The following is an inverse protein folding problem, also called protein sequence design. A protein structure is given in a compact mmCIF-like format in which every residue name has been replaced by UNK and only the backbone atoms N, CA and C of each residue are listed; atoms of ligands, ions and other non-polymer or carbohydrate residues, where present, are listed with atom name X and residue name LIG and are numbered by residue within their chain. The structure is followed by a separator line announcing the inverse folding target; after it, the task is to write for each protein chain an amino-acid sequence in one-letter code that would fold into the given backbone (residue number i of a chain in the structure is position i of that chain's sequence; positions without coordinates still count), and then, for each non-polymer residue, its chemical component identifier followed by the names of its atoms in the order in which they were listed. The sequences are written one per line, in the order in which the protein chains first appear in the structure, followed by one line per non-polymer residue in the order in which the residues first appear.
data_IF_291566855793
#
_entry.id   IF_291566855793
#
_cell.length_a   1.000
_cell.length_b   1.000
_cell.length_c   1.000
_cell.angle_alpha   90.00
_cell.angle_beta   90.00
_cell.angle_gamma   90.00
#
_symmetry.space_group_name_H-M   'P 1'
#
loop_
_entity.id
_entity.type
_entity.pdbx_description
1 polymer ?
#
# COMPACT_ATOMS: atom_id res chain seq x y z
N UNK A 1 15.55 9.78 -2.60
CA UNK A 1 14.60 8.84 -2.78
C UNK A 1 13.47 10.08 -2.20
N UNK A 2 12.35 10.04 -2.54
CA UNK A 2 11.07 10.88 -2.01
C UNK A 2 9.93 9.39 -1.62
N UNK A 3 9.87 9.53 -0.24
CA UNK A 3 8.93 9.30 0.62
C UNK A 3 7.66 9.62 1.41
N UNK A 4 6.66 9.00 1.02
CA UNK A 4 5.37 10.05 1.42
C UNK A 4 4.92 10.73 2.82
N UNK A 5 5.78 9.97 3.78
CA UNK A 5 5.49 9.75 5.25
C UNK A 5 7.53 10.07 6.08
N UNK A 6 7.05 10.88 7.10
CA UNK A 6 8.45 11.15 7.66
C UNK A 6 9.40 9.74 8.05
N UNK A 7 8.15 8.73 8.76
CA UNK A 7 8.55 7.73 9.02
C UNK A 7 9.79 7.07 8.29
N UNK A 8 8.48 6.56 6.74
CA UNK A 8 9.34 6.00 5.67
C UNK A 8 10.61 6.56 4.85
N UNK A 9 10.58 8.07 5.39
CA UNK A 9 11.81 8.63 5.11
C UNK A 9 12.76 8.00 5.95
N UNK A 10 12.83 7.87 7.41
CA UNK A 10 13.65 7.22 7.97
C UNK A 10 13.99 5.79 8.18
N UNK A 11 13.22 4.95 7.79
CA UNK A 11 12.87 3.85 7.76
C UNK A 11 14.57 3.49 6.17
N UNK A 12 14.14 4.04 5.45
CA UNK A 12 14.85 3.99 3.71
C UNK A 12 16.10 4.76 4.56
N UNK A 13 15.86 6.27 5.20
CA UNK A 13 17.42 6.26 5.67
C UNK A 13 18.21 5.10 6.27
N UNK A 14 17.96 4.58 7.59
CA UNK A 14 18.34 3.73 8.33
C UNK A 14 18.85 2.80 7.82
N UNK A 15 17.88 1.73 6.35
CA UNK A 15 18.50 0.63 5.77
C UNK A 15 19.28 1.14 4.64
N UNK A 16 19.29 2.58 4.18
CA UNK A 16 20.44 2.81 3.27
C UNK A 16 21.69 2.89 4.26
N UNK A 17 22.05 3.48 4.95
CA UNK A 17 23.04 3.82 5.95
C UNK A 17 23.76 2.47 6.00
N UNK A 18 23.08 1.57 6.58
CA UNK A 18 23.43 0.28 6.85
C UNK A 18 23.92 -0.64 5.62
N UNK A 19 23.40 -0.57 4.60
CA UNK A 19 23.38 -1.16 3.35
C UNK A 19 25.31 -0.73 2.52
N UNK A 20 25.03 0.84 2.30
CA UNK A 20 25.94 1.40 2.13
C UNK A 20 26.93 1.42 3.22
N UNK A 21 27.08 1.28 4.66
CA UNK A 21 28.08 1.16 5.23
C UNK A 21 29.53 0.29 4.63
N UNK A 22 30.53 1.28 5.06
CA UNK A 22 31.92 0.53 4.25
C UNK A 22 32.16 1.50 2.96
N UNK A 23 31.32 2.37 2.32
CA UNK A 23 31.36 2.76 1.24
C UNK A 23 31.15 4.22 1.22
N UNK A 24 32.21 4.66 0.91
CA UNK A 24 32.53 6.42 0.84
C UNK A 24 31.12 7.21 0.54
N UNK A 25 29.89 6.77 0.49
CA UNK A 25 28.76 7.53 0.25
C UNK A 25 27.64 7.99 1.51
N UNK A 26 27.59 9.22 1.25
CA UNK A 26 27.11 10.13 1.88
C UNK A 26 25.85 10.33 1.90
N UNK A 27 24.71 10.05 2.58
CA UNK A 27 23.33 9.81 2.93
C UNK A 27 23.01 10.82 3.78
N UNK A 28 21.96 11.72 3.22
CA UNK A 28 21.56 12.68 3.54
C UNK A 28 19.39 12.23 3.96
N UNK A 29 19.22 12.43 4.85
CA UNK A 29 17.65 12.08 5.63
C UNK A 29 17.02 13.47 5.80
N UNK A 30 16.13 14.53 5.13
CA UNK A 30 15.67 15.18 4.75
C UNK A 30 14.22 14.68 5.12
N UNK A 31 13.68 15.49 6.34
CA UNK A 31 12.25 15.38 6.82
C UNK A 31 11.87 16.11 7.97
N UNK A 32 10.64 16.21 8.72
CA UNK A 32 9.89 16.86 9.52
C UNK A 32 10.91 17.21 10.86
N UNK A 33 11.02 15.70 11.18
CA UNK A 33 11.96 15.43 12.46
C UNK A 33 13.43 16.25 12.29
N UNK A 34 13.88 16.37 11.05
CA UNK A 34 15.33 16.77 10.86
C UNK A 34 15.76 18.36 11.60
N UNK A 35 16.24 18.17 12.25
CA UNK A 35 16.51 19.58 13.43
C UNK A 35 17.01 20.90 12.10
N UNK A 36 16.85 22.09 12.13
CA UNK A 36 17.18 23.04 11.20
C UNK A 36 18.17 23.29 10.82
N UNK A 37 19.59 23.04 12.24
CA UNK A 37 21.04 22.91 11.32
C UNK A 37 21.02 22.09 10.72
N UNK A 38 20.82 20.49 11.05
CA UNK A 38 21.00 19.49 9.89
C UNK A 38 20.34 19.42 8.66
N UNK A 39 18.87 19.95 8.84
CA UNK A 39 18.27 20.04 7.56
C UNK A 39 18.90 21.36 7.02
N UNK A 40 19.67 22.37 6.83
CA UNK A 40 20.85 23.35 6.09
C UNK A 40 21.98 22.68 5.71
N UNK A 41 23.01 22.10 6.79
CA UNK A 41 23.72 21.33 6.01
C UNK A 41 22.96 20.25 4.84
N UNK A 42 22.58 19.74 5.59
CA UNK A 42 22.16 18.18 3.96
C UNK A 42 21.34 19.57 2.47
N UNK A 43 20.93 20.30 2.85
CA UNK A 43 20.80 21.14 1.46
C UNK A 43 21.36 22.10 0.74
N UNK A 44 22.69 22.24 1.50
CA UNK A 44 23.87 22.79 1.01
C UNK A 44 24.88 21.77 0.75
N UNK A 45 24.90 20.09 1.56
CA UNK A 45 25.43 19.53 1.00
C UNK A 45 24.82 18.87 -0.25
N UNK A 46 23.54 18.50 -0.72
CA UNK A 46 22.69 18.42 -1.97
C UNK A 46 23.13 19.51 -3.35
N UNK A 47 23.58 20.59 -2.49
CA UNK A 47 23.80 21.52 -4.01
C UNK A 47 25.43 21.25 -3.92
N UNK A 48 26.20 21.27 -3.26
CA UNK A 48 27.36 21.09 -3.59
C UNK A 48 27.97 19.84 -4.02
N UNK A 49 27.11 18.68 -3.91
CA UNK A 49 27.54 16.94 -4.79
C UNK A 49 28.01 16.49 -3.23
N UNK A 50 28.03 17.18 -2.18
CA UNK A 50 28.57 16.19 -0.88
C UNK A 50 27.71 15.22 -0.77
N UNK A 51 26.64 15.26 -0.46
CA UNK A 51 25.47 14.47 -0.53
C UNK A 51 25.25 13.73 -1.44
N UNK A 52 25.36 12.46 -1.61
CA UNK A 52 25.25 11.66 -2.96
C UNK A 52 23.85 10.81 -2.93
N UNK A 53 23.41 10.72 -1.93
CA UNK A 53 21.99 9.89 -1.84
C UNK A 53 21.08 11.15 -0.57
N UNK A 54 20.10 11.73 -1.17
CA UNK A 54 18.91 12.00 -0.41
C UNK A 54 17.97 11.48 -0.55
N UNK A 55 17.56 11.64 1.17
CA UNK A 55 16.57 10.69 1.50
C UNK A 55 15.59 11.47 2.02
N UNK A 56 14.12 11.75 1.65
CA UNK A 56 13.07 12.44 2.12
C UNK A 56 11.74 12.53 1.67
N UNK A 57 11.34 13.50 2.58
CA UNK A 57 9.53 13.23 2.11
C UNK A 57 9.04 14.89 0.84
N UNK A 58 8.64 15.28 1.11
CA UNK A 58 8.08 16.30 0.26
C UNK A 58 8.96 17.89 0.46
N UNK A 59 9.47 17.56 1.69
CA UNK A 59 10.55 19.10 2.10
C UNK A 59 11.63 18.80 0.38
N UNK A 60 11.77 17.55 -0.24
CA UNK A 60 12.87 17.54 -1.23
C UNK A 60 12.34 17.73 -2.21
N UNK A 61 10.80 18.08 -2.33
CA UNK A 61 10.59 18.75 -3.71
C UNK A 61 10.48 20.32 -3.61
N UNK A 62 11.02 21.02 -2.44
CA UNK A 62 10.84 22.42 -2.18
C UNK A 62 11.46 23.11 -3.40
N UNK A 63 11.02 23.82 -3.50
CA UNK A 63 11.80 24.91 -4.88
C UNK A 63 13.26 25.30 -4.25
N UNK A 64 13.15 25.56 -3.08
CA UNK A 64 14.52 25.90 -2.49
C UNK A 64 15.78 24.74 -2.53
N UNK A 65 15.18 23.64 -2.76
CA UNK A 65 16.11 22.17 -3.00
C UNK A 65 16.91 22.22 -4.33
N UNK A 66 18.35 22.57 -4.78
CA UNK A 66 19.03 22.78 -5.82
C UNK A 66 20.14 21.18 -5.74
N UNK A 67 19.81 20.96 -7.09
CA UNK A 67 20.51 19.37 -7.26
C UNK A 67 21.77 19.85 -7.54
N UNK A 68 23.00 19.51 -7.28
CA UNK A 68 24.09 19.54 -8.20
C UNK A 68 24.11 18.98 -9.17
N UNK A 69 23.76 17.71 -9.21
CA UNK A 69 23.73 16.83 -10.79
C UNK A 69 22.31 15.41 -10.15
N UNK A 70 21.08 15.38 -10.60
CA UNK A 70 20.56 14.64 -10.30
C UNK A 70 19.86 13.84 -11.70
N UNK A 71 21.12 12.51 -11.19
CA UNK A 71 20.51 11.61 -12.26
C UNK A 71 19.42 10.42 -12.33
N UNK A 72 18.86 10.06 -10.84
CA UNK A 72 18.04 9.06 -10.57
C UNK A 72 17.22 9.36 -9.35
N UNK A 73 16.08 9.72 -9.78
CA UNK A 73 14.63 9.92 -9.18
C UNK A 73 13.83 8.55 -8.47
N UNK A 74 14.17 7.99 -6.98
CA UNK A 74 12.98 6.96 -6.88
C UNK A 74 11.81 7.33 -6.10
N UNK A 75 10.74 6.97 -6.43
CA UNK A 75 9.44 7.82 -5.67
C UNK A 75 9.20 6.53 -5.53
N UNK A 76 8.51 6.29 -3.84
CA UNK A 76 7.81 4.93 -2.86
C UNK A 76 6.51 5.74 -3.08
N UNK A 77 5.53 4.80 -3.22
CA UNK A 77 3.96 4.65 -2.72
C UNK A 77 3.61 6.00 -3.34
N UNK A 78 3.49 6.46 -4.58
CA UNK A 78 3.53 7.39 -5.21
C UNK A 78 1.64 7.85 -5.26
N UNK A 79 1.27 7.28 -5.01
CA UNK A 79 -0.32 7.40 -4.86
C UNK A 79 -0.55 7.95 -3.80
N UNK A 80 0.20 7.84 -2.72
CA UNK A 80 0.46 9.25 -1.71
C UNK A 80 0.58 10.42 -1.83
N UNK A 81 1.29 11.04 -2.77
CA UNK A 81 1.18 12.56 -3.21
C UNK A 81 0.04 13.12 -3.77
N UNK A 82 0.54 14.52 -3.33
CA UNK A 82 -0.69 15.11 -3.45
C UNK A 82 -0.61 15.96 -4.88
N UNK A 83 -1.51 16.55 -5.62
CA UNK A 83 -1.55 17.41 -7.25
C UNK A 83 0.06 18.25 -7.58
N UNK A 84 -0.26 19.28 -6.19
CA UNK A 84 1.53 19.84 -6.53
C UNK A 84 2.84 19.12 -6.43
N UNK A 85 2.77 18.02 -5.73
CA UNK A 85 4.13 17.32 -5.55
C UNK A 85 4.27 16.74 -6.84
N UNK A 86 3.31 16.03 -7.38
CA UNK A 86 3.05 15.43 -8.47
C UNK A 86 3.50 16.40 -9.92
N UNK A 87 3.11 17.34 -9.42
CA UNK A 87 3.36 18.28 -10.92
C UNK A 87 5.19 18.74 -10.50
N UNK A 88 5.59 19.22 -9.30
CA UNK A 88 6.67 18.89 -9.22
C UNK A 88 7.63 17.80 -9.58
N UNK A 89 7.31 16.26 -9.24
CA UNK A 89 8.32 15.63 -9.49
C UNK A 89 7.92 15.69 -11.15
N UNK A 90 6.69 15.85 -11.88
CA UNK A 90 7.14 15.86 -13.30
C UNK A 90 8.17 16.91 -14.09
N UNK A 91 8.04 17.93 -13.33
CA UNK A 91 9.01 19.49 -13.69
C UNK A 91 10.36 18.60 -13.62
N UNK A 92 11.16 17.34 -12.75
CA UNK A 92 11.86 16.99 -12.94
C UNK A 92 12.50 16.38 -13.66
N UNK A 93 11.04 15.19 -14.24
CA UNK A 93 11.29 14.47 -15.00
C UNK A 93 12.21 14.45 -15.89
N UNK A 94 12.39 15.58 -16.84
CA UNK A 94 12.61 15.68 -18.15
C UNK A 94 13.79 14.95 -18.70
N UNK A 95 14.76 15.23 -17.77
CA UNK A 95 16.11 14.52 -18.10
C UNK A 95 17.01 13.29 -17.03
N UNK A 96 16.04 13.01 -16.28
CA UNK A 96 16.38 12.41 -14.96
C UNK A 96 15.89 10.80 -15.48
N UNK A 97 16.82 9.21 -14.73
CA UNK A 97 15.99 8.28 -14.63
C UNK A 97 15.04 8.53 -13.61
N UNK A 98 13.71 7.51 -13.57
CA UNK A 98 12.73 7.84 -12.68
C UNK A 98 12.30 6.59 -12.59
N UNK A 99 12.33 6.17 -11.21
CA UNK A 99 12.02 4.55 -10.63
C UNK A 99 10.72 4.97 -9.27
N UNK A 100 9.53 4.65 -10.01
CA UNK A 100 8.54 4.27 -9.20
C UNK A 100 8.30 2.96 -8.35
N UNK A 101 7.97 2.47 -7.15
CA UNK A 101 7.74 1.73 -6.00
C UNK A 101 6.23 1.85 -5.43
N UNK A 102 5.37 0.63 -5.55
CA UNK A 102 4.52 0.65 -5.11
C UNK A 102 4.12 -0.40 -4.46
N UNK A 103 3.15 -1.23 -3.16
CA UNK A 103 2.95 -2.09 -2.43
C UNK A 103 1.61 -2.65 -3.81
N UNK A 104 0.69 -1.85 -4.29
CA UNK A 104 -0.37 -2.38 -4.97
C UNK A 104 -0.49 -1.34 -6.14
N UNK A 105 -0.48 -1.88 -7.46
CA UNK A 105 -0.34 -1.39 -8.75
C UNK A 105 -1.88 -0.35 -8.86
N UNK A 106 -1.27 0.72 -9.29
CA UNK A 106 -2.53 1.58 -9.79
C UNK A 106 -3.48 0.93 -10.27
N UNK A 107 -4.93 0.72 -10.59
CA UNK A 107 -5.75 -0.19 -11.46
C UNK A 107 -5.25 0.85 -12.77
N UNK A 108 -5.62 2.25 -12.75
CA UNK A 108 -4.68 2.62 -14.28
C UNK A 108 -3.42 2.21 -14.76
N UNK A 109 -2.58 2.62 -13.53
CA UNK A 109 -0.86 1.89 -14.09
C UNK A 109 -0.80 0.52 -14.16
N UNK A 110 -1.79 -0.43 -14.05
CA UNK A 110 -1.79 -2.15 -14.13
C UNK A 110 -2.37 -1.56 -15.64
N UNK A 111 -3.49 -1.18 -15.92
CA UNK A 111 -3.64 -1.17 -17.12
C UNK A 111 -2.94 -0.66 -18.11
N UNK A 112 -2.32 0.24 -18.34
CA UNK A 112 -1.06 0.94 -18.80
C UNK A 112 0.38 0.18 -19.20
N UNK A 113 0.23 -0.38 -18.20
CA UNK A 113 1.82 -1.61 -18.36
C UNK A 113 1.01 -2.39 -19.08
N UNK A 114 -0.39 -3.50 -18.94
CA UNK A 114 -0.88 -4.04 -19.90
C UNK A 114 -0.87 -3.63 -21.27
N UNK A 115 -1.21 -2.44 -21.41
CA UNK A 115 -1.26 -2.24 -22.57
C UNK A 115 0.24 -1.90 -23.44
N UNK A 116 0.94 -2.08 -22.21
CA UNK A 116 2.60 -1.63 -22.65
C UNK A 116 3.09 -0.20 -23.22
N UNK A 117 1.99 0.69 -22.83
CA UNK A 117 2.58 1.85 -22.49
C UNK A 117 3.77 2.32 -21.62
N UNK A 118 3.48 1.61 -21.01
CA UNK A 118 4.49 1.83 -19.04
C UNK A 118 4.89 0.20 -19.29
N UNK A 119 6.83 0.37 -19.12
CA UNK A 119 6.89 -1.02 -18.62
C UNK A 119 7.04 -0.70 -17.24
N UNK A 120 6.69 -2.19 -16.70
CA UNK A 120 6.25 -2.78 -15.29
C UNK A 120 6.89 -4.32 -15.11
N UNK A 121 7.92 -3.71 -13.67
CA UNK A 121 8.39 -5.03 -13.70
C UNK A 121 7.90 -5.19 -12.02
N UNK A 122 7.13 -6.79 -12.12
CA UNK A 122 6.15 -6.93 -10.59
C UNK A 122 7.18 -8.16 -10.45
N UNK A 123 7.51 -7.55 -8.80
CA UNK A 123 8.04 -9.16 -8.06
C UNK A 123 7.15 -9.81 -7.44
N UNK A 124 7.13 -11.10 -7.36
CA UNK A 124 5.68 -11.57 -7.02
C UNK A 124 6.21 -12.63 -6.06
N UNK A 125 7.39 -12.99 -6.00
CA UNK A 125 8.40 -14.11 -5.20
C UNK A 125 8.44 -13.16 -3.72
N UNK A 126 8.16 -14.03 -2.57
CA UNK A 126 7.96 -12.90 -1.52
C UNK A 126 9.42 -14.22 -1.02
N UNK A 127 10.20 -12.80 -0.30
CA UNK A 127 11.62 -13.69 0.71
C UNK A 127 11.32 -15.23 1.28
N UNK A 128 12.20 -15.81 1.13
CA UNK A 128 11.98 -17.06 1.69
C UNK A 128 11.58 -17.23 3.13
N UNK A 129 12.19 -16.13 4.34
CA UNK A 129 11.19 -16.18 5.46
C UNK A 129 9.63 -15.75 6.05
N UNK A 130 9.68 -15.27 4.57
CA UNK A 130 8.23 -14.74 4.92
C UNK A 130 6.92 -15.68 4.97
N UNK A 131 6.27 -15.88 5.93
CA UNK A 131 5.12 -16.57 6.53
C UNK A 131 3.78 -16.09 6.10
N UNK A 132 3.03 -16.84 5.40
CA UNK A 132 2.06 -16.57 5.54
C UNK A 132 0.86 -15.61 6.53
N UNK A 133 0.17 -14.76 6.61
CA UNK A 133 -0.50 -14.29 7.61
C UNK A 133 -1.80 -14.88 7.69
N UNK A 134 -2.02 -15.53 8.74
CA UNK A 134 -3.46 -16.05 9.43
C UNK A 134 -4.69 -15.32 10.03
N UNK A 135 -5.52 -15.35 9.00
CA UNK A 135 -6.68 -14.64 8.86
C UNK A 135 -8.09 -15.46 9.55
N UNK A 136 -8.39 -14.46 10.81
CA UNK A 136 -9.51 -15.23 11.36
C UNK A 136 -10.37 -13.81 11.30
N UNK A 137 -11.87 -14.53 10.81
CA UNK A 137 -12.93 -13.75 10.67
C UNK A 137 -14.33 -13.82 12.03
N UNK A 138 -14.52 -13.09 12.51
CA UNK A 138 -15.58 -13.98 13.38
C UNK A 138 -16.28 -12.18 14.51
N UNK A 139 -16.83 -12.24 15.23
CA UNK A 139 -17.52 -11.31 15.85
C UNK A 139 -16.45 -10.74 17.03
N UNK A 140 -16.68 -9.69 17.90
CA UNK A 140 -15.44 -8.83 18.53
C UNK A 140 -16.13 -9.77 19.68
N UNK A 141 -15.15 -11.12 19.91
CA UNK A 141 -14.81 -12.25 21.23
C UNK A 141 -13.75 -11.63 22.27
N UNK A 142 -14.24 -10.77 23.34
CA UNK A 142 -12.97 -10.74 24.68
C UNK A 142 -11.90 -11.82 24.72
N UNK A 143 -12.48 -12.80 24.81
CA UNK A 143 -11.53 -13.67 25.28
C UNK A 143 -10.41 -14.05 24.08
N UNK A 144 -10.91 -14.63 23.13
CA UNK A 144 -10.31 -14.61 21.99
C UNK A 144 -9.17 -13.46 21.62
N UNK A 145 -9.29 -12.20 21.70
CA UNK A 145 -8.74 -10.76 21.35
C UNK A 145 -7.86 -10.68 22.94
N UNK A 146 -8.02 -11.23 23.97
CA UNK A 146 -6.90 -10.89 24.89
C UNK A 146 -5.72 -11.88 24.91
N UNK A 147 -6.26 -13.09 24.17
CA UNK A 147 -5.17 -14.16 24.27
C UNK A 147 -4.67 -13.72 22.99
N UNK A 148 -4.88 -13.37 21.97
CA UNK A 148 -3.86 -12.51 20.85
C UNK A 148 -2.85 -11.87 21.29
N UNK A 149 -3.46 -10.84 21.94
CA UNK A 149 -2.78 -9.63 22.82
C UNK A 149 -1.50 -10.22 23.52
N UNK A 150 -1.85 -11.28 24.24
CA UNK A 150 -1.08 -11.64 25.56
C UNK A 150 0.06 -12.15 24.93
N UNK A 151 -0.12 -13.45 24.00
CA UNK A 151 0.71 -13.77 22.91
C UNK A 151 1.65 -13.16 22.24
N UNK A 152 0.96 -12.28 21.72
CA UNK A 152 1.81 -11.38 21.03
C UNK A 152 2.77 -10.43 21.88
N UNK A 153 2.80 -9.65 23.25
CA UNK A 153 3.68 -9.36 24.19
C UNK A 153 4.48 -10.49 24.87
N UNK A 154 4.08 -11.96 25.06
CA UNK A 154 5.07 -12.33 25.48
C UNK A 154 5.78 -12.95 24.45
N UNK A 155 5.85 -12.82 23.35
CA UNK A 155 7.08 -13.08 21.99
C UNK A 155 7.75 -11.72 22.27
N UNK A 156 7.25 -10.72 22.67
CA UNK A 156 8.19 -9.14 22.71
C UNK A 156 7.50 -8.93 21.25
N UNK A 157 6.67 -8.99 20.72
CA UNK A 157 5.87 -8.20 19.80
C UNK A 157 4.74 -7.40 19.84
N UNK A 158 4.26 -6.28 18.89
CA UNK A 158 3.62 -5.35 18.78
C UNK A 158 2.15 -5.66 18.15
N UNK A 159 1.14 -4.98 19.10
CA UNK A 159 -0.47 -5.59 18.11
C UNK A 159 -0.54 -3.66 17.50
N UNK A 160 -1.27 -4.23 16.24
CA UNK A 160 -1.94 -2.99 15.65
C UNK A 160 -3.56 -3.32 15.75
N UNK A 161 -4.43 -2.17 16.24
CA UNK A 161 -5.95 -2.57 16.22
C UNK A 161 -6.24 -0.92 15.53
N UNK A 162 -7.17 -1.56 14.56
CA UNK A 162 -7.59 -0.75 13.73
C UNK A 162 -9.12 -0.53 13.74
N UNK A 163 -9.67 0.89 13.88
CA UNK A 163 -11.04 1.42 13.96
C UNK A 163 -11.08 2.11 12.40
N UNK A 164 -12.33 1.92 11.69
CA UNK A 164 -13.10 2.58 10.62
C UNK A 164 -12.97 3.96 10.69
N UNK A 165 -13.69 4.25 12.21
CA UNK A 165 -13.91 5.84 12.56
C UNK A 165 -13.01 6.37 13.91
N UNK A 166 -13.15 7.28 14.06
CA UNK A 166 -12.25 8.28 15.30
C UNK A 166 -13.32 7.71 16.20
N UNK A 167 -14.58 8.61 16.18
CA UNK A 167 -15.67 8.16 16.98
C UNK A 167 -15.75 7.09 18.01
N UNK A 168 -15.26 6.02 16.94
CA UNK A 168 -15.39 4.38 17.77
C UNK A 168 -14.21 4.05 18.85
N UNK A 169 -12.94 5.33 18.53
CA UNK A 169 -11.63 4.99 19.07
C UNK A 169 -11.68 4.87 20.73
N UNK A 170 -12.21 6.08 21.08
CA UNK A 170 -12.40 6.38 22.52
C UNK A 170 -13.14 4.58 23.20
N UNK A 171 -14.29 4.39 22.88
CA UNK A 171 -14.82 2.76 23.24
C UNK A 171 -14.00 1.80 22.85
N UNK A 172 -13.07 2.25 22.17
CA UNK A 172 -11.97 0.23 21.86
C UNK A 172 -11.25 0.71 22.45
N UNK A 173 -10.47 1.82 22.77
CA UNK A 173 -9.35 2.42 23.82
C UNK A 173 -9.65 1.34 25.31
N UNK A 174 -11.03 2.08 26.12
CA UNK A 174 -11.53 1.57 26.95
C UNK A 174 -11.74 0.26 26.97
N UNK A 175 -12.39 -0.72 26.44
CA UNK A 175 -12.39 -2.13 26.05
C UNK A 175 -11.06 -3.03 25.81
N UNK A 176 -10.10 -1.98 25.22
CA UNK A 176 -8.50 -2.76 25.06
C UNK A 176 -7.98 -2.79 26.29
N UNK A 177 -8.08 -1.50 26.72
CA UNK A 177 -7.18 -0.85 28.44
C UNK A 177 -8.02 -2.49 29.04
N UNK A 178 -9.50 -2.96 29.59
CA UNK A 178 -10.11 -3.44 30.19
C UNK A 178 -9.69 -5.03 29.73
N UNK A 179 -9.27 -5.33 28.57
CA UNK A 179 -8.82 -6.69 28.09
C UNK A 179 -7.41 -6.77 28.15
N UNK A 180 -6.60 -5.66 28.33
CA UNK A 180 -5.02 -5.83 28.57
C UNK A 180 -4.61 -5.11 29.47
N UNK A 181 -4.75 -5.38 30.70
CA UNK A 181 -4.42 -3.67 31.63
C UNK A 181 -3.31 -3.60 31.74
N UNK A 182 -2.24 -4.49 31.30
CA UNK A 182 -0.72 -4.58 31.09
C UNK A 182 -0.03 -3.92 29.99
N UNK A 183 -0.87 -3.64 29.51
CA UNK A 183 -0.52 -3.45 27.93
C UNK A 183 -0.07 -1.59 27.86
N UNK A 184 0.73 -1.40 27.39
CA UNK A 184 0.96 0.51 27.19
C UNK A 184 0.33 0.46 25.75
N UNK A 185 -0.89 0.89 25.47
CA UNK A 185 -1.72 1.49 23.95
C UNK A 185 -1.36 2.68 23.99
N UNK A 186 -1.19 3.51 22.61
CA UNK A 186 -1.25 4.25 22.25
C UNK A 186 -1.48 4.51 21.00
N UNK A 187 -2.52 6.11 20.76
CA UNK A 187 -3.95 6.65 19.66
C UNK A 187 -3.20 6.90 18.76
N UNK A 188 -3.17 6.80 17.10
CA UNK A 188 -3.38 7.60 16.37
C UNK A 188 -4.08 7.62 15.12
N UNK A 189 -4.65 8.89 14.99
CA UNK A 189 -5.66 9.45 13.57
C UNK A 189 -5.73 10.44 13.03
N UNK A 190 -5.93 10.54 11.68
CA UNK A 190 -5.76 11.14 10.60
C UNK A 190 -6.20 13.08 10.80
N UNK A 191 -6.76 13.09 11.93
CA UNK A 191 -7.19 14.32 12.44
C UNK A 191 -5.86 15.23 13.44
N UNK A 192 -4.93 14.17 13.64
CA UNK A 192 -4.39 14.94 14.17
C UNK A 192 -2.65 15.63 13.72
N UNK A 193 -2.09 16.69 14.21
CA UNK A 193 -1.35 17.20 13.66
C UNK A 193 -0.38 16.50 13.39
N UNK A 194 0.71 16.64 11.95
CA UNK A 194 1.41 15.92 11.60
C UNK A 194 2.11 15.05 12.34
N UNK A 195 3.19 16.82 13.19
CA UNK A 195 3.96 16.19 14.04
C UNK A 195 3.92 15.10 15.20
N UNK A 196 2.56 15.53 16.01
CA UNK A 196 2.10 14.62 17.05
C UNK A 196 2.11 12.99 16.42
N UNK A 197 1.43 12.72 15.68
CA UNK A 197 1.22 11.72 14.74
C UNK A 197 2.31 11.31 14.38
N UNK A 198 3.41 12.02 13.49
CA UNK A 198 4.95 11.35 13.70
C UNK A 198 5.62 11.10 15.01
N UNK A 199 5.29 12.04 15.97
CA UNK A 199 5.62 10.92 17.12
C UNK A 199 5.59 9.90 17.49
N UNK A 200 4.06 9.90 17.69
CA UNK A 200 3.63 8.93 18.14
C UNK A 200 3.86 7.65 17.08
N UNK A 201 3.89 7.22 16.04
CA UNK A 201 3.81 6.50 15.14
C UNK A 201 6.07 6.03 15.54
N UNK A 202 6.48 6.99 15.37
CA UNK A 202 8.08 6.79 15.97
C UNK A 202 8.16 6.31 17.19
N UNK A 203 7.71 6.87 18.52
CA UNK A 203 7.09 5.82 19.76
C UNK A 203 6.73 4.37 19.17
N UNK A 204 5.89 4.31 18.76
CA UNK A 204 5.33 2.45 18.43
C UNK A 204 6.49 2.27 17.79
N UNK A 205 7.19 2.79 16.76
CA UNK A 205 8.30 1.98 16.02
C UNK A 205 9.45 1.77 17.01
N UNK A 206 9.82 2.45 17.98
CA UNK A 206 11.14 2.20 18.95
C UNK A 206 10.53 1.27 20.07
N UNK A 207 9.42 1.19 20.29
CA UNK A 207 9.09 -0.08 21.44
C UNK A 207 7.88 0.64 22.49
N UNK A 208 7.87 1.63 22.65
CA UNK A 208 7.98 2.22 23.82
C UNK A 208 6.06 1.59 24.47
N UNK A 209 5.26 1.09 22.88
CA UNK A 209 3.98 0.94 23.32
C UNK A 209 4.28 -0.44 22.54
N UNK A 210 2.61 -1.28 23.23
CA UNK A 210 2.87 -2.92 22.65
C UNK A 210 1.28 -2.78 21.83
N UNK A 211 0.35 -1.73 22.16
CA UNK A 211 -0.58 -1.87 20.97
C UNK A 211 -0.45 0.04 20.31
N UNK A 212 -0.71 -0.24 19.14
CA UNK A 212 -1.27 0.85 18.55
C UNK A 212 -2.69 0.94 18.24
N UNK A 213 -3.37 1.47 18.87
CA UNK A 213 -4.76 1.96 18.35
C UNK A 213 -4.72 2.95 17.29
N UNK A 214 -5.60 2.52 15.71
CA UNK A 214 -5.52 3.71 14.71
C UNK A 214 -6.84 3.58 14.13
N UNK A 215 -6.99 4.82 13.27
CA UNK A 215 -7.29 4.66 12.20
C UNK A 215 -7.07 4.09 10.83
N UNK A 216 -7.42 3.95 10.02
CA UNK A 216 -6.91 3.23 8.54
C UNK A 216 -5.47 4.09 8.26
N UNK A 217 -4.70 4.94 8.95
CA UNK A 217 -3.80 5.79 9.02
C UNK A 217 -2.75 4.80 8.67
N UNK A 218 -2.73 3.66 9.09
CA UNK A 218 -1.20 2.83 9.56
C UNK A 218 -1.36 1.87 7.88
N UNK A 219 -2.71 2.15 6.77
CA UNK A 219 -2.58 1.92 5.29
C UNK A 219 -1.06 2.60 5.02
N UNK A 220 -0.52 3.64 5.32
CA UNK A 220 0.53 4.80 4.72
C UNK A 220 1.98 4.91 4.79
N UNK A 221 2.17 3.79 4.74
CA UNK A 221 3.68 2.93 4.61
C UNK A 221 4.33 2.54 6.31
N UNK A 222 3.61 2.17 6.99
CA UNK A 222 4.77 1.90 8.03
C UNK A 222 5.11 0.01 8.63
N UNK A 223 6.27 0.38 8.14
CA UNK A 223 7.09 -1.21 8.32
C UNK A 223 7.26 -1.12 9.77
N UNK A 224 6.74 -1.99 10.73
CA UNK A 224 7.20 -2.35 11.90
C UNK A 224 6.97 -3.89 11.83
N UNK A 225 8.48 -4.49 11.90
CA UNK A 225 8.67 -5.96 11.76
C UNK A 225 8.26 -6.90 13.19
N UNK A 226 8.82 -5.86 14.07
CA UNK A 226 7.79 -6.50 15.63
C UNK A 226 6.27 -6.75 15.71
N UNK A 227 5.63 -5.88 14.48
CA UNK A 227 3.82 -6.03 14.70
C UNK A 227 3.73 -7.07 14.38
N UNK A 228 3.13 -7.65 14.41
CA UNK A 228 2.89 -9.41 14.13
C UNK A 228 1.09 -9.60 14.14
N UNK A 229 0.97 -9.38 14.94
CA UNK A 229 -0.25 -8.99 15.15
C UNK A 229 -1.33 -7.94 15.01
N UNK A 230 -2.24 -8.17 14.06
CA UNK A 230 -3.67 -6.67 13.59
C UNK A 230 -4.81 -7.41 14.16
N UNK A 231 -5.68 -6.28 14.78
CA UNK A 231 -6.96 -6.71 15.42
C UNK A 231 -8.07 -5.42 14.52
N UNK A 232 -8.82 -5.91 13.47
CA UNK A 232 -9.53 -5.16 12.88
C UNK A 232 -10.88 -4.49 13.18
N UNK A 233 -11.18 -3.58 14.00
CA UNK A 233 -12.34 -3.47 14.77
C UNK A 233 -13.44 -3.00 13.04
N UNK A 234 -14.59 -4.03 13.65
CA UNK A 234 -15.83 -3.87 12.45
C UNK A 234 -15.46 -3.45 10.87
N UNK A 235 -14.38 -4.80 11.04
CA UNK A 235 -13.97 -4.95 9.26
C UNK A 235 -14.74 -4.73 8.01
N UNK A 236 -16.28 -5.19 8.76
CA UNK A 236 -17.15 -5.03 7.61
C UNK A 236 -17.87 -3.66 7.18
N UNK A 237 -17.15 -2.37 7.77
CA UNK A 237 -17.09 -1.30 7.18
C UNK A 237 -15.85 -0.94 5.85
N UNK A 238 -14.93 -1.71 6.07
CA UNK A 238 -14.01 -1.53 5.46
C UNK A 238 -13.82 -2.19 3.81
N UNK A 239 -12.91 -1.43 2.45
CA UNK A 239 -13.49 -2.43 1.39
C UNK A 239 -12.28 -3.32 1.38
N UNK A 240 -12.54 -3.68 0.05
CA UNK A 240 -11.46 -5.16 0.05
C UNK A 240 -9.84 -5.07 0.04
N UNK A 241 -9.98 -3.92 -0.78
CA UNK A 241 -8.28 -3.56 -1.02
C UNK A 241 -7.93 -2.83 0.10
N UNK A 242 -8.31 -2.16 1.64
CA UNK A 242 -7.96 -1.44 2.39
C UNK A 242 -8.12 -2.62 3.24
N UNK A 243 -9.07 -4.07 3.72
CA UNK A 243 -8.77 -4.85 4.38
C UNK A 243 -7.23 -5.36 4.19
N UNK A 244 -6.70 -5.98 2.78
CA UNK A 244 -5.85 -6.59 2.17
C UNK A 244 -4.43 -5.60 2.00
N UNK A 245 -4.54 -4.45 2.30
CA UNK A 245 -3.15 -3.60 2.38
C UNK A 245 -3.07 -3.77 4.39
N UNK A 246 -3.93 -3.35 4.61
CA UNK A 246 -4.39 -3.49 6.40
C UNK A 246 -3.41 -4.89 6.58
N UNK A 247 -3.83 -5.60 6.35
CA UNK A 247 -3.25 -7.29 6.48
C UNK A 247 -2.03 -7.61 5.91
N UNK A 248 -1.66 -6.50 5.13
CA UNK A 248 -0.14 -6.44 4.62
C UNK A 248 0.96 -5.68 5.59
N UNK A 249 0.40 -5.11 6.07
CA UNK A 249 1.18 -4.60 7.38
C UNK A 249 1.68 -5.26 8.39
N UNK A 250 1.22 -6.17 8.79
CA UNK A 250 1.92 -7.18 9.48
C UNK A 250 2.44 -8.77 8.42
N UNK A 251 3.33 -9.03 9.61
CA UNK A 251 3.87 -10.27 8.98
C UNK A 251 5.29 -10.29 8.05
N UNK A 252 6.07 -9.05 8.40
CA UNK A 252 7.41 -8.45 8.06
C UNK A 252 8.47 -9.22 8.16
N UNK A 253 8.41 -9.98 9.88
CA UNK A 253 9.28 -10.70 10.00
C UNK A 253 9.51 -12.18 10.03
N UNK A 254 10.03 -12.69 10.72
CA UNK A 254 10.54 -14.66 10.44
C UNK A 254 9.12 -14.82 11.50
N UNK A 255 8.46 -14.70 11.98
CA UNK A 255 7.58 -14.77 13.10
C UNK A 255 6.32 -15.21 12.56
N UNK A 256 5.46 -16.19 12.67
CA UNK A 256 4.21 -16.21 11.85
C UNK A 256 3.47 -15.02 12.41
N UNK A 257 2.31 -13.99 11.63
CA UNK A 257 1.51 -13.12 11.84
C UNK A 257 0.15 -13.59 11.63
N UNK A 258 -0.54 -12.68 12.59
CA UNK A 258 -2.21 -13.00 13.00
C UNK A 258 -2.53 -11.84 12.51
N UNK A 259 -3.94 -11.96 11.64
CA UNK A 259 -5.22 -11.00 11.52
C UNK A 259 -6.40 -11.41 11.93
N UNK A 260 -7.11 -10.55 12.92
CA UNK A 260 -8.39 -10.74 13.29
C UNK A 260 -9.29 -9.70 13.20
N UNK A 261 -10.18 -10.26 11.77
CA UNK A 261 -11.34 -9.07 11.04
C UNK A 261 -12.64 -9.24 12.40
N UNK A 262 -12.81 -8.20 12.71
CA UNK A 262 -14.01 -8.61 13.89
C UNK A 262 -14.95 -7.48 13.14
N UNK A 263 -16.22 -8.75 13.52
CA UNK A 263 -17.28 -7.51 13.30
C UNK A 263 -18.57 -7.22 15.33
N UNK A 264 -19.68 -6.43 14.69
CA UNK A 264 -19.85 -6.16 15.51
C UNK A 264 -21.33 -7.15 15.94
N UNK A 265 -21.04 -8.54 16.91
CA UNK A 265 -21.89 -9.67 17.44
C UNK A 265 -23.39 -9.14 17.39
N UNK A 266 -23.77 -7.58 17.48
CA UNK A 266 -25.30 -7.40 17.56
C UNK A 266 -25.45 -7.08 16.54
N UNK A 267 -24.41 -7.09 15.13
CA UNK A 267 -25.69 -6.27 13.82
C UNK A 267 -25.38 -7.57 12.76
N UNK A 268 -26.16 -7.95 12.03
CA UNK A 268 -26.27 -8.65 11.17
C UNK A 268 -25.38 -8.24 9.72
N UNK A 269 -24.35 -9.16 9.29
CA UNK A 269 -23.45 -8.53 8.25
C UNK A 269 -23.98 -8.52 6.80
N UNK A 270 -24.10 -7.52 6.16
CA UNK A 270 -24.69 -7.69 4.82
C UNK A 270 -24.24 -9.01 3.92
N UNK A 271 -24.82 -9.58 2.90
CA UNK A 271 -24.28 -10.60 2.02
C UNK A 271 -22.76 -10.04 1.61
N UNK A 272 -22.86 -8.71 1.21
CA UNK A 272 -21.78 -8.26 0.08
C UNK A 272 -20.21 -8.49 1.35
N UNK A 273 -20.57 -7.69 2.77
CA UNK A 273 -20.14 -7.27 3.74
C UNK A 273 -18.96 -8.92 3.95
N UNK A 274 -20.35 -9.96 4.41
CA UNK A 274 -19.91 -10.90 4.35
C UNK A 274 -19.28 -11.91 3.57
N UNK A 275 -19.28 -11.48 2.17
CA UNK A 275 -18.45 -12.63 0.65
C UNK A 275 -16.80 -12.11 0.77
N UNK A 276 -16.81 -10.49 1.47
CA UNK A 276 -15.85 -9.58 1.03
C UNK A 276 -14.83 -10.42 2.19
N UNK A 277 -15.34 -10.70 3.69
CA UNK A 277 -14.76 -11.23 4.83
C UNK A 277 -14.45 -12.69 4.37
N UNK A 278 -15.28 -13.28 4.16
CA UNK A 278 -15.06 -14.69 3.38
C UNK A 278 -14.02 -15.13 2.19
N UNK A 279 -13.31 -13.71 1.50
CA UNK A 279 -12.42 -13.78 0.74
C UNK A 279 -11.05 -13.31 1.45
N UNK A 280 -11.52 -12.40 2.36
CA UNK A 280 -10.13 -12.19 2.87
C UNK A 280 -9.39 -13.60 3.78
N UNK A 281 -10.30 -14.25 4.31
CA UNK A 281 -9.97 -15.72 5.10
C UNK A 281 -9.71 -16.72 4.17
N UNK A 282 -9.37 -16.74 3.16
CA UNK A 282 -9.53 -17.91 1.67
C UNK A 282 -7.92 -17.09 1.08
N UNK A 283 -7.96 -15.96 1.11
CA UNK A 283 -6.53 -15.20 0.90
C UNK A 283 -5.34 -15.70 1.88
N UNK A 284 -4.85 -17.10 1.97
CA UNK A 284 -3.74 -17.64 2.57
C UNK A 284 -2.62 -17.42 1.83
N UNK A 285 -2.38 -17.55 0.00
CA UNK A 285 -1.02 -17.23 -0.29
C UNK A 285 -0.63 -15.85 -0.57
N UNK A 286 0.82 -15.73 -0.40
CA UNK A 286 1.85 -14.23 -0.66
C UNK A 286 1.50 -14.25 -2.55
N UNK A 287 1.30 -13.49 -2.74
CA UNK A 287 0.81 -13.31 -4.39
C UNK A 287 -0.28 -12.96 -4.55
N UNK A 288 -1.09 -13.41 -3.43
CA UNK A 288 -2.74 -12.71 -3.87
C UNK A 288 -3.29 -11.62 -4.46
N UNK A 289 -2.07 -10.33 -4.55
CA UNK A 289 -2.47 -9.03 -4.22
C UNK A 289 -2.89 -8.87 -5.61
N UNK A 290 -2.30 -9.89 -7.15
CA UNK A 290 -2.68 -9.13 -8.35
C UNK A 290 -4.56 -9.95 -8.67
N UNK A 291 -4.74 -11.01 -7.78
CA UNK A 291 -5.95 -11.79 -7.82
C UNK A 291 -7.05 -10.36 -7.20
N UNK A 292 -6.56 -10.04 -6.34
CA UNK A 292 -7.32 -9.02 -5.23
C UNK A 292 -7.42 -7.83 -5.93
N UNK A 293 -6.06 -7.41 -6.70
CA UNK A 293 -6.47 -5.89 -8.20
C UNK A 293 -7.55 -6.40 -8.69
N UNK A 294 -7.73 -7.47 -9.55
CA UNK A 294 -8.55 -8.12 -10.40
C UNK A 294 -10.22 -7.74 -9.51
N UNK A 295 -10.09 -8.62 -8.00
CA UNK A 295 -11.78 -8.48 -8.17
C UNK A 295 -12.24 -7.55 -7.32
N UNK A 296 -11.02 -6.35 -7.04
CA UNK A 296 -11.30 -4.88 -6.55
C UNK A 296 -11.75 -4.73 -7.74
N UNK A 297 -11.16 -4.14 -8.83
CA UNK A 297 -11.75 -3.81 -10.13
C UNK A 297 -13.04 -4.61 -10.68
N UNK A 298 -13.30 -5.43 -10.22
CA UNK A 298 -14.72 -5.89 -10.71
C UNK A 298 -15.59 -5.65 -10.38
N UNK A 299 -15.08 -5.23 -8.53
CA UNK A 299 -16.14 -4.83 -7.85
C UNK A 299 -16.49 -3.54 -8.08
N UNK A 300 -15.65 -2.54 -8.12
CA UNK A 300 -15.33 -1.29 -8.33
C UNK A 300 -15.37 -0.91 -9.71
N UNK A 301 -15.49 -1.65 -11.02
CA UNK A 301 -15.93 -1.37 -12.12
C UNK A 301 -14.47 -0.54 -12.52
N UNK A 302 -13.80 -1.30 -13.64
CA UNK A 302 -12.63 -0.29 -14.11
C UNK A 302 -13.20 1.31 -14.30
N UNK A 303 -12.76 2.31 -13.76
CA UNK A 303 -12.67 3.71 -14.15
C UNK A 303 -12.34 4.21 -15.27
N UNK A 304 -12.62 4.81 -15.89
CA UNK A 304 -12.90 5.51 -17.55
C UNK A 304 -11.36 5.98 -17.97
N UNK A 305 -10.26 5.49 -19.20
CA UNK A 305 -8.99 5.99 -19.32
C UNK A 305 -8.76 7.43 -19.69
N UNK A 306 -10.04 7.63 -20.64
CA UNK A 306 -9.94 9.07 -21.32
C UNK A 306 -11.42 10.04 -21.02
N UNK A 307 -11.39 10.24 -19.96
CA UNK A 307 -13.07 10.83 -19.98
C UNK A 307 -13.89 11.08 -18.59
N UNK A 308 -14.35 12.18 -18.08
CA UNK A 308 -14.71 12.28 -16.72
C UNK A 308 -16.65 11.52 -16.38
N UNK A 309 -16.93 11.12 -17.92
CA UNK A 309 -18.23 9.99 -18.07
C UNK A 309 -18.23 8.90 -18.62
N UNK A 310 -18.25 7.35 -18.02
CA UNK A 310 -18.43 6.16 -18.62
C UNK A 310 -17.47 5.24 -17.83
N UNK A 311 -18.52 4.97 -16.38
CA UNK A 311 -18.37 4.06 -15.87
C UNK A 311 -18.88 2.83 -16.02
N UNK A 312 -19.85 2.73 -17.13
CA UNK A 312 -20.95 1.64 -17.37
C UNK A 312 -20.16 0.54 -18.67
N UNK A 313 -19.46 0.39 -19.78
CA UNK A 313 -19.04 -0.41 -19.97
C UNK A 313 -18.05 -1.41 -19.85
N UNK A 314 -17.41 -1.07 -18.43
CA UNK A 314 -16.51 -2.29 -18.06
C UNK A 314 -17.43 -3.21 -17.34
N UNK A 315 -18.54 -2.91 -16.68
CA UNK A 315 -19.46 -4.29 -16.18
C UNK A 315 -20.10 -4.61 -17.27
N UNK A 316 -20.18 -4.28 -18.40
CA UNK A 316 -21.38 -5.25 -19.27
C UNK A 316 -20.60 -6.45 -20.29
N UNK A 317 -18.96 -6.32 -20.32
CA UNK A 317 -18.56 -6.94 -21.24
C UNK A 317 -16.84 -7.45 -20.60
N UNK A 318 -16.57 -7.07 -19.35
CA UNK A 318 -15.93 -7.89 -18.36
C UNK A 318 -14.53 -7.78 -18.91
N UNK A 319 -13.29 -7.71 -17.43
CA UNK A 319 -12.49 -6.70 -17.24
C UNK A 319 -11.17 -7.64 -18.56
N UNK A 320 -11.62 -8.88 -18.62
CA UNK A 320 -10.70 -9.64 -19.42
C UNK A 320 -11.00 -9.20 -20.98
N UNK A 321 -11.82 -9.26 -21.11
CA UNK A 321 -12.05 -9.14 -23.01
C UNK A 321 -11.89 -7.55 -22.70
N UNK A 322 -12.13 -6.74 -22.14
CA UNK A 322 -11.52 -5.06 -22.08
C UNK A 322 -10.24 -4.83 -22.50
N UNK A 323 -9.47 -5.55 -21.92
CA UNK A 323 -8.54 -5.74 -21.43
C UNK A 323 -7.71 -6.21 -23.26
N UNK A 324 -8.23 -7.18 -23.40
CA UNK A 324 -7.84 -7.93 -24.51
C UNK A 324 -8.20 -6.73 -25.84
N UNK A 325 -9.29 -6.18 -25.93
CA UNK A 325 -9.55 -4.95 -27.09
C UNK A 325 -8.66 -3.62 -26.98
N UNK A 326 -8.55 -2.86 -25.60
CA UNK A 326 -7.65 -2.05 -25.20
C UNK A 326 -6.13 -2.50 -25.99
N UNK A 327 -5.56 -3.60 -25.27
CA UNK A 327 -4.09 -3.96 -26.21
C UNK A 327 -3.88 -4.16 -27.75
N UNK A 328 -5.32 -4.56 -28.33
CA UNK A 328 -5.40 -4.82 -29.75
C UNK A 328 -5.22 -2.88 -29.72
N UNK A 329 -6.15 -2.71 -29.72
CA UNK A 329 -5.97 -0.91 -30.38
C UNK A 329 -4.80 -0.62 -29.99
N UNK A 330 -4.02 -0.60 -28.89
CA UNK A 330 -2.82 -0.15 -28.67
C UNK A 330 -1.43 -0.45 -29.58
N UNK A 331 -1.78 -1.89 -29.94
CA UNK A 331 -0.67 -2.23 -30.99
C UNK A 331 -1.09 -2.15 -32.56
N UNK A 332 -2.04 -1.81 -32.80
CA UNK A 332 -2.93 -1.23 -34.04
C UNK A 332 -2.08 0.42 -33.93
N UNK A 333 -2.39 1.30 -32.76
CA UNK A 333 -1.85 2.56 -32.82
C UNK A 333 -0.25 2.48 -33.27
N UNK A 334 0.61 1.79 -32.28
CA UNK A 334 2.04 1.68 -32.64
C UNK A 334 2.44 1.28 -33.58
N UNK A 335 1.57 0.20 -34.60
CA UNK A 335 2.10 -0.65 -35.78
C UNK A 335 1.71 0.72 -37.05
N UNK A 336 1.11 2.08 -36.74
CA UNK A 336 1.16 3.27 -37.84
C UNK A 336 -0.41 2.38 -38.64
N UNK A 337 -1.11 1.78 -37.97
CA UNK A 337 -2.44 1.66 -38.51
C UNK A 337 -3.30 2.51 -37.84
N UNK A 338 -3.21 3.74 -38.33
CA UNK A 338 -4.27 4.77 -37.62
C UNK A 338 -5.66 4.28 -38.45
N UNK A 339 -6.37 4.70 -37.52
CA UNK A 339 -8.24 4.09 -37.88
C UNK A 339 -8.39 3.46 -39.41
N UNK A 340 -8.07 2.00 -39.47
CA UNK A 340 -8.69 1.23 -40.55
C UNK A 340 -8.89 0.33 -39.47
N UNK A 341 -9.92 0.06 -38.65
CA UNK A 341 -10.59 -0.78 -38.30
C UNK A 341 -11.98 -0.61 -38.06
N UNK A 342 -12.54 -0.51 -39.01
CA UNK A 342 -13.88 -1.29 -39.54
C UNK A 342 -14.55 -1.94 -40.78
N UNK A 343 -13.75 -2.10 -41.18
CA UNK A 343 -14.27 -3.77 -41.80
C UNK A 343 -13.11 -4.83 -42.35
N UNK A 344 -12.73 -5.30 -41.20
CA UNK A 344 -11.75 -6.46 -41.29
C UNK A 344 -11.33 -7.17 -39.98
N UNK A 345 -11.93 -7.08 -39.23
CA UNK A 345 -12.40 -8.10 -37.77
C UNK A 345 -12.65 -9.33 -38.89
N UNK A 346 -11.65 -10.16 -39.28
CA UNK A 346 -11.64 -11.74 -39.53
C UNK A 346 -12.40 -12.26 -37.97
N UNK A 347 -13.60 -12.62 -38.33
CA UNK A 347 -14.09 -13.58 -37.22
C UNK A 347 -12.86 -14.60 -36.68
N UNK A 348 -13.06 -14.49 -35.44
CA UNK A 348 -11.86 -15.52 -34.56
C UNK A 348 -12.26 -16.84 -35.09
N UNK A 349 -11.10 -17.34 -35.61
CA UNK A 349 -11.54 -18.48 -36.08
C UNK A 349 -11.54 -19.66 -34.99
N UNK A 350 -12.92 -20.10 -34.78
CA UNK A 350 -13.29 -21.19 -33.90
C UNK A 350 -13.58 -22.64 -33.98
N UNK A 351 -12.43 -23.41 -34.26
CA UNK A 351 -12.78 -24.83 -34.79
C UNK A 351 -13.86 -25.54 -34.06
N UNK A 352 -15.12 -25.85 -34.66
CA UNK A 352 -15.72 -26.38 -34.32
C UNK A 352 -15.64 -28.40 -34.38
N UNK A 353 -15.47 -28.71 -32.83
CA UNK A 353 -14.96 -30.20 -33.13
C UNK A 353 -16.25 -31.06 -33.21
N UNK A 354 -16.69 -31.55 -33.95
CA UNK A 354 -17.93 -32.20 -33.69
C UNK A 354 -17.53 -34.04 -33.61
N UNK A 355 -17.33 -34.56 -32.59
CA UNK A 355 -17.46 -35.58 -31.87
C UNK A 355 -18.03 -36.76 -32.22
N UNK A 356 -18.99 -36.79 -33.16
CA UNK A 356 -19.81 -37.42 -33.81
C UNK A 356 -20.77 -38.59 -32.67
N UNK A 357 -20.85 -37.76 -31.49
CA UNK A 357 -21.87 -38.54 -30.49
C UNK A 357 -23.39 -37.91 -30.87
N UNK A 358 -24.09 -38.85 -30.91
CA UNK A 358 -25.50 -38.40 -31.16
C UNK A 358 -26.18 -38.01 -29.81
N UNK A 359 -26.62 -36.65 -29.75
CA UNK A 359 -27.03 -36.23 -28.32
C UNK A 359 -28.31 -37.19 -27.44
#
# INVERSE_FOLDING_TARGET
LVAPTTLLARQHGKVFVERFAGFPVKIGVLSRMTSSADAKAIREGIATGEIQIAIGTHALLAKSIEFNHLGLLIIDEEQHFGVGQKERLKELRGDIHVLTLSATPIPRTLQMALSGVREMSLIATPPVDRLAVRTFVGPWDGVVLREAVQREMFRGGQVFVVCPRIDDMQRVYDRLTTLAPEARIISAHGRMPANELDQVMTRFADGEADILLSTNIVESGIDIPSANTMIIHRADMFGLSQLYQLRGRVGRGRQRAYAYLTSDPKRLLSPQARRRLEVMQTLDTLGAGFTLASYDMDIRGAGNLLGDEQSGHVREVGVELYQEMLRQAVDAAKSGRGDAADDDAKPAWTPQINLGLEI
#
